data_IF_344730790181
#
_entry.id   IF_344730790181
#
_cell.length_a   1.000
_cell.length_b   1.000
_cell.length_c   1.000
_cell.angle_alpha   90.00
_cell.angle_beta   90.00
_cell.angle_gamma   90.00
#
_symmetry.space_group_name_H-M   'P 1'
#
loop_
_entity.id
_entity.type
_entity.pdbx_description
1 polymer ?
#
# COMPACT_ATOMS: atom_id res chain seq x y z
N UNK A 1 -0.98 -9.07 4.42
CA UNK A 1 -1.17 -7.81 4.69
C UNK A 1 -2.48 -7.13 3.77
N UNK A 2 -2.03 -7.14 2.87
CA UNK A 2 -3.52 -6.93 1.53
C UNK A 2 -4.78 -7.93 1.39
N UNK A 3 -4.69 -9.14 1.70
CA UNK A 3 -5.71 -9.93 1.92
C UNK A 3 -6.74 -9.80 2.89
N UNK A 4 -7.02 -8.82 3.83
CA UNK A 4 -8.08 -8.15 4.45
C UNK A 4 -8.16 -6.28 4.76
N UNK A 5 -9.79 -6.37 4.96
CA UNK A 5 -9.66 -5.01 4.80
C UNK A 5 -9.06 -4.11 6.26
N UNK A 6 -8.83 -5.22 7.39
CA UNK A 6 -8.53 -4.89 8.64
C UNK A 6 -7.37 -4.39 8.72
N UNK A 7 -6.69 -5.41 7.56
CA UNK A 7 -5.03 -4.98 7.71
C UNK A 7 -4.68 -4.29 6.68
N UNK A 8 -5.26 -4.14 5.98
CA UNK A 8 -4.81 -2.54 4.74
C UNK A 8 -5.04 -1.40 5.40
N UNK A 9 -6.28 -1.41 6.34
CA UNK A 9 -6.27 -0.42 6.97
C UNK A 9 -5.57 -0.04 8.15
N UNK A 10 -5.08 -1.20 8.70
CA UNK A 10 -3.73 -1.05 9.52
C UNK A 10 -2.35 -0.57 9.06
N UNK A 11 -2.28 -1.24 8.54
CA UNK A 11 -1.23 -0.73 7.01
C UNK A 11 -1.27 0.76 6.88
N UNK A 12 -2.47 1.10 6.07
CA UNK A 12 -2.21 2.33 6.00
C UNK A 12 -2.65 3.48 7.02
N UNK A 13 -2.82 3.26 7.92
CA UNK A 13 -2.73 3.90 9.07
C UNK A 13 -1.35 4.51 9.94
N UNK A 14 -0.79 3.13 9.87
CA UNK A 14 0.67 3.01 9.97
C UNK A 14 1.19 4.01 9.38
N UNK A 15 1.23 4.15 7.80
CA UNK A 15 1.84 4.38 7.16
C UNK A 15 1.55 6.00 7.13
N UNK A 16 0.42 6.32 7.16
CA UNK A 16 0.59 8.35 7.40
C UNK A 16 0.71 8.38 8.54
N UNK A 17 0.62 8.06 9.74
CA UNK A 17 1.80 8.53 10.93
C UNK A 17 3.18 8.48 10.40
N UNK A 18 3.63 7.26 10.20
CA UNK A 18 5.03 7.48 9.52
C UNK A 18 5.47 8.67 8.75
N UNK A 19 4.55 8.58 7.63
CA UNK A 19 5.11 10.15 6.84
C UNK A 19 5.06 11.48 7.22
N UNK A 20 3.96 11.94 8.01
CA UNK A 20 3.93 12.64 8.84
C UNK A 20 5.00 12.93 10.05
N UNK A 21 5.46 12.14 10.37
CA UNK A 21 6.21 11.77 11.92
C UNK A 21 7.62 12.34 11.02
N UNK A 22 7.57 11.80 9.66
CA UNK A 22 9.70 12.32 9.08
C UNK A 22 8.76 12.96 8.04
N UNK A 23 8.11 13.88 7.91
CA UNK A 23 7.96 14.98 7.01
C UNK A 23 7.93 14.18 5.51
N UNK A 24 7.49 13.36 5.25
CA UNK A 24 7.87 12.66 3.88
C UNK A 24 6.74 13.24 2.59
N UNK A 25 6.95 12.84 1.87
CA UNK A 25 6.52 13.47 0.26
C UNK A 25 5.47 12.44 0.07
N UNK A 26 5.73 10.72 0.70
CA UNK A 26 4.98 9.97 -0.34
C UNK A 26 5.36 8.35 -0.36
N UNK A 27 5.14 7.11 -0.76
CA UNK A 27 5.83 6.05 -0.54
C UNK A 27 5.67 5.48 -1.70
N UNK A 28 6.78 4.36 -1.63
CA UNK A 28 7.37 3.81 -3.00
C UNK A 28 6.83 2.18 -2.30
N UNK A 29 5.93 1.34 -2.89
CA UNK A 29 5.50 -0.02 -2.66
C UNK A 29 6.25 -1.33 -3.77
N UNK A 30 7.19 -1.66 -2.73
CA UNK A 30 7.77 -2.57 -3.89
C UNK A 30 7.83 -3.78 -3.27
N UNK A 31 6.80 -4.55 -3.56
CA UNK A 31 6.42 -6.05 -3.53
C UNK A 31 6.70 -7.26 -4.54
N UNK A 32 8.02 -7.55 -4.21
CA UNK A 32 8.30 -8.88 -4.92
C UNK A 32 7.94 -10.29 -4.98
N UNK A 33 6.49 -10.81 -5.21
CA UNK A 33 5.78 -10.40 -6.12
C UNK A 33 4.15 -10.42 -6.17
N UNK A 34 2.94 -10.14 -5.96
CA UNK A 34 1.72 -10.70 -6.11
C UNK A 34 1.67 -11.67 -6.79
N UNK A 35 1.31 -12.60 -6.57
CA UNK A 35 0.85 -14.16 -7.11
C UNK A 35 2.38 -14.72 -6.83
N UNK A 36 3.23 -14.37 -6.48
CA UNK A 36 4.80 -15.28 -6.76
C UNK A 36 4.71 -16.26 -5.91
N UNK A 37 4.13 -17.83 -6.09
CA UNK A 37 4.11 -18.41 -4.90
C UNK A 37 5.60 -19.02 -4.37
N UNK A 38 6.91 -18.33 -5.45
CA UNK A 38 7.88 -19.13 -4.75
C UNK A 38 8.38 -17.65 -3.55
N UNK A 39 7.83 -16.83 -3.38
CA UNK A 39 7.93 -15.82 -2.39
C UNK A 39 6.90 -16.08 -1.70
N UNK A 40 5.42 -16.64 -1.71
CA UNK A 40 4.67 -16.83 -0.27
C UNK A 40 3.41 -15.99 -1.18
N UNK A 41 3.45 -15.93 -2.29
CA UNK A 41 2.18 -15.34 -2.96
C UNK A 41 0.91 -16.12 -3.61
N UNK A 42 -0.39 -15.87 -3.76
CA UNK A 42 -1.37 -16.23 -3.90
C UNK A 42 -2.07 -15.57 -4.93
N UNK A 43 -3.14 -16.08 -5.77
CA UNK A 43 -4.09 -15.56 -6.68
C UNK A 43 -4.27 -14.67 -6.60
N UNK A 44 -4.86 -14.29 -5.10
CA UNK A 44 -6.00 -12.94 -5.16
C UNK A 44 -4.89 -11.64 -4.44
N UNK A 45 -3.28 -11.85 -4.63
CA UNK A 45 -2.98 -10.54 -3.97
C UNK A 45 -2.46 -9.79 -5.22
N UNK A 46 -3.05 -10.38 -6.52
CA UNK A 46 -3.00 -9.15 -7.75
C UNK A 46 -4.55 -8.49 -7.35
N UNK A 47 -5.46 -8.83 -7.19
CA UNK A 47 -6.77 -8.06 -6.98
C UNK A 47 -6.37 -7.73 -5.51
N UNK A 48 -5.93 -7.69 -4.36
CA UNK A 48 -5.85 -7.32 -3.30
C UNK A 48 -4.87 -5.91 -3.51
N UNK A 49 -3.72 -6.52 -4.30
CA UNK A 49 -2.86 -5.14 -4.53
C UNK A 49 -3.11 -3.88 -4.97
N UNK A 50 -4.37 -4.16 -5.95
CA UNK A 50 -5.04 -2.71 -6.58
C UNK A 50 -6.09 -2.31 -5.49
N UNK A 51 -6.85 -3.23 -4.57
CA UNK A 51 -7.51 -2.90 -3.64
C UNK A 51 -6.79 -1.82 -2.43
N UNK A 52 -5.41 -2.43 -2.47
CA UNK A 52 -4.98 -1.52 -1.35
C UNK A 52 -4.22 -0.39 -1.56
N UNK A 53 -3.77 0.14 -3.23
CA UNK A 53 -3.35 1.08 -3.72
C UNK A 53 -4.54 2.35 -3.68
N UNK A 54 -5.73 1.56 -4.30
CA UNK A 54 -6.99 2.45 -4.52
C UNK A 54 -6.77 2.69 -3.12
N UNK A 55 -7.48 2.34 -1.71
CA UNK A 55 -7.56 2.59 -0.54
C UNK A 55 -6.94 3.59 -0.07
N UNK A 56 -5.21 3.67 -0.42
CA UNK A 56 -4.04 4.13 0.39
C UNK A 56 -4.40 5.90 -0.91
N UNK A 57 -4.49 5.45 -1.49
CA UNK A 57 -4.82 6.79 -2.21
C UNK A 57 -5.99 7.10 -1.83
N UNK A 58 -7.03 6.77 -1.59
CA UNK A 58 -8.32 7.74 -1.07
C UNK A 58 -8.13 7.86 0.43
N UNK A 59 -7.44 7.67 1.31
CA UNK A 59 -6.89 7.97 2.83
C UNK A 59 -5.68 8.77 2.50
N UNK A 60 -4.99 9.10 1.79
CA UNK A 60 -3.55 10.24 1.35
C UNK A 60 -4.31 11.29 0.79
N UNK A 61 -5.12 11.35 -0.10
CA UNK A 61 -6.22 12.31 -0.40
C UNK A 61 -6.86 12.99 0.69
N UNK A 62 -7.34 12.30 1.98
CA UNK A 62 -8.07 12.60 2.97
C UNK A 62 -7.46 13.40 3.79
N UNK A 63 -5.62 13.17 3.71
CA UNK A 63 -5.11 13.99 4.44
C UNK A 63 -3.84 14.97 4.13
N UNK A 64 -3.48 14.37 2.86
CA UNK A 64 -2.72 15.51 2.20
C UNK A 64 -3.07 15.18 0.40
N UNK A 65 -3.95 15.47 -0.11
CA UNK A 65 -3.56 15.17 -1.48
C UNK A 65 -2.12 15.36 -2.31
N UNK A 66 -1.62 16.13 -1.97
CA UNK A 66 0.27 16.07 -2.81
C UNK A 66 1.19 14.48 -2.78
N UNK A 67 0.87 13.93 -1.86
CA UNK A 67 1.67 12.85 -1.28
C UNK A 67 1.38 11.90 -2.50
N UNK A 68 2.61 11.47 -2.87
CA UNK A 68 2.68 10.51 -4.26
C UNK A 68 2.41 8.63 -3.85
N UNK A 69 2.13 8.11 -4.57
CA UNK A 69 2.01 6.47 -4.31
C UNK A 69 2.52 6.20 -5.78
N UNK A 70 4.08 5.69 -5.69
CA UNK A 70 4.55 4.85 -6.74
C UNK A 70 5.06 3.12 -6.11
N UNK A 71 5.12 2.32 -6.75
CA UNK A 71 5.26 1.17 -6.96
C UNK A 71 6.46 0.51 -8.06
N UNK A 72 6.96 -0.24 -7.80
CA UNK A 72 8.17 -0.89 -8.57
C UNK A 72 7.58 -2.05 -9.11
N UNK A 73 7.31 -2.39 -10.55
CA UNK A 73 7.50 -2.87 -11.13
C UNK A 73 8.68 -4.44 -11.63
N UNK A 74 8.53 -5.70 -12.05
CA UNK A 74 9.50 -6.72 -12.52
C UNK A 74 10.37 -6.12 -13.82
#
# INVERSE_FOLDING_TARGET
>A
MAGSYENRQTFIDSLILYLQKYGLDGVEIDWEYPAATDRGGNADDIDNFVVLLAEMREAFDAVNPGWETTCTLP
#
